data_IF_515591082852
#
_entry.id   IF_515591082852
#
_cell.length_a   1.000
_cell.length_b   1.000
_cell.length_c   1.000
_cell.angle_alpha   90.00
_cell.angle_beta   90.00
_cell.angle_gamma   90.00
#
_symmetry.space_group_name_H-M   'P 1'
#
loop_
_entity.id
_entity.type
_entity.pdbx_description
1 polymer ?
#
# COMPACT_ATOMS: atom_id res chain seq x y z
N UNK A 1 -25.74 16.40 17.60
CA UNK A 1 -24.88 15.30 17.41
C UNK A 1 -24.09 15.65 16.06
N UNK A 2 -22.74 16.40 15.62
CA UNK A 2 -22.37 16.57 13.92
C UNK A 2 -21.47 14.93 14.55
N UNK A 3 -21.86 14.32 13.73
CA UNK A 3 -21.29 12.79 13.55
C UNK A 3 -19.92 13.69 12.48
N UNK A 4 -18.56 13.61 13.17
CA UNK A 4 -17.85 13.47 11.99
C UNK A 4 -17.35 12.02 11.85
N UNK A 5 -17.43 11.50 10.71
CA UNK A 5 -17.26 10.28 10.11
C UNK A 5 -15.41 10.25 10.24
N UNK A 6 -15.21 9.31 11.02
CA UNK A 6 -13.71 9.08 11.39
C UNK A 6 -13.35 8.54 9.97
N UNK A 7 -12.86 8.97 8.50
CA UNK A 7 -12.26 8.73 8.45
C UNK A 7 -11.06 7.78 8.08
N UNK A 8 -10.80 7.35 9.40
CA UNK A 8 -9.44 6.28 9.73
C UNK A 8 -10.03 4.97 9.06
N UNK A 9 -11.55 4.61 9.76
CA UNK A 9 -11.79 3.21 9.32
C UNK A 9 -11.97 3.15 7.74
N UNK A 10 -12.22 4.07 7.01
CA UNK A 10 -12.87 3.61 5.45
C UNK A 10 -11.44 3.27 5.05
N UNK A 11 -9.67 3.62 5.81
CA UNK A 11 -8.57 3.40 5.03
C UNK A 11 -7.98 2.45 5.54
N UNK A 12 -8.72 1.35 6.16
CA UNK A 12 -7.66 0.39 6.36
C UNK A 12 -8.07 -0.47 5.60
N UNK A 13 -7.35 -0.61 4.65
CA UNK A 13 -6.65 -1.34 3.69
C UNK A 13 -6.18 -2.51 4.13
N UNK A 14 -6.94 -3.49 4.19
CA UNK A 14 -6.65 -4.94 4.69
C UNK A 14 -5.14 -5.27 4.10
N UNK A 15 -4.32 -5.28 5.28
CA UNK A 15 -2.62 -5.61 5.02
C UNK A 15 -2.78 -6.41 5.96
N UNK A 16 -1.98 -7.74 5.60
CA UNK A 16 -1.36 -8.68 5.92
C UNK A 16 -0.03 -8.12 6.64
N UNK A 17 0.41 -8.22 7.48
CA UNK A 17 1.73 -7.90 8.00
C UNK A 17 2.38 -6.93 7.53
N UNK A 18 1.48 -5.45 6.71
CA UNK A 18 2.21 -4.35 6.54
C UNK A 18 1.77 -4.53 4.72
N UNK A 19 1.91 -5.64 4.19
CA UNK A 19 1.76 -5.86 2.39
C UNK A 19 0.42 -5.73 2.14
N UNK A 20 -0.39 -5.35 1.41
CA UNK A 20 -1.88 -5.75 0.88
C UNK A 20 -1.56 -7.05 0.13
N UNK A 21 -3.10 -7.95 0.26
CA UNK A 21 -3.10 -8.80 -0.29
C UNK A 21 -2.76 -9.63 -1.42
N UNK A 22 -3.00 -8.60 -2.46
CA UNK A 22 -2.60 -8.58 -3.98
C UNK A 22 -0.86 -8.72 -3.88
N UNK A 23 -0.25 -7.85 -3.41
CA UNK A 23 1.04 -8.15 -3.06
C UNK A 23 1.76 -9.27 -2.32
N UNK A 24 1.28 -10.32 -1.45
CA UNK A 24 1.22 -11.68 -1.42
C UNK A 24 0.92 -12.01 -2.43
N UNK A 25 0.19 -12.19 -2.94
CA UNK A 25 -0.16 -13.14 -3.96
C UNK A 25 1.16 -13.00 -5.81
N UNK A 26 1.41 -11.82 -5.45
CA UNK A 26 2.47 -11.66 -6.48
C UNK A 26 3.79 -12.37 -5.76
N UNK A 27 4.11 -11.59 -4.59
CA UNK A 27 5.23 -12.19 -3.90
C UNK A 27 5.23 -13.97 -4.04
N UNK A 28 3.95 -14.82 -4.07
CA UNK A 28 3.72 -16.48 -4.10
C UNK A 28 4.31 -16.87 -5.74
N UNK A 29 3.24 -15.98 -6.23
CA UNK A 29 3.35 -16.69 -7.79
C UNK A 29 5.16 -16.21 -8.17
N UNK A 30 5.44 -15.12 -7.77
CA UNK A 30 6.70 -14.66 -8.06
C UNK A 30 7.87 -15.76 -7.71
N UNK A 31 7.64 -16.27 -6.52
CA UNK A 31 8.80 -16.78 -5.86
C UNK A 31 8.80 -18.20 -6.29
N UNK A 32 7.80 -18.31 -6.60
CA UNK A 32 7.10 -20.16 -7.16
C UNK A 32 7.77 -20.45 -8.22
N UNK A 33 7.41 -19.09 -9.29
CA UNK A 33 8.41 -19.03 -10.94
C UNK A 33 9.58 -19.09 -10.55
N UNK A 34 10.12 -17.90 -9.56
CA UNK A 34 11.71 -18.07 -9.57
C UNK A 34 12.58 -18.87 -9.30
N UNK A 35 11.83 -19.42 -8.32
CA UNK A 35 12.51 -20.74 -7.77
C UNK A 35 12.44 -21.94 -8.79
N UNK A 36 11.46 -22.51 -9.59
CA UNK A 36 11.58 -23.62 -10.53
C UNK A 36 12.24 -23.49 -11.43
N UNK A 37 12.75 -21.71 -11.58
CA UNK A 37 14.05 -21.56 -13.16
C UNK A 37 15.64 -21.16 -12.41
N UNK A 38 15.49 -20.83 -11.02
CA UNK A 38 16.92 -20.28 -10.34
C UNK A 38 17.07 -20.73 -9.09
N UNK A 39 16.24 -21.66 -8.38
CA UNK A 39 16.62 -22.36 -7.23
C UNK A 39 17.04 -21.41 -5.82
N UNK A 40 18.06 -21.84 -5.67
CA UNK A 40 18.65 -21.01 -4.47
C UNK A 40 18.71 -19.66 -5.03
N UNK A 41 18.87 -19.02 -6.03
CA UNK A 41 18.83 -17.78 -6.31
C UNK A 41 17.30 -16.86 -6.40
N UNK A 42 16.55 -18.00 -6.57
CA UNK A 42 15.10 -17.32 -6.80
C UNK A 42 14.55 -16.88 -5.36
N UNK A 43 14.69 -17.31 -4.05
CA UNK A 43 14.96 -17.01 -2.70
C UNK A 43 15.02 -15.36 -2.64
N UNK A 44 16.62 -15.35 -2.91
CA UNK A 44 17.32 -13.71 -3.20
C UNK A 44 16.31 -12.36 -3.72
N UNK A 45 16.00 -13.44 -4.98
CA UNK A 45 15.33 -12.54 -5.51
C UNK A 45 13.02 -11.93 -5.18
N UNK A 46 13.17 -13.01 -4.25
CA UNK A 46 11.93 -13.27 -4.21
C UNK A 46 11.92 -12.36 -2.78
N UNK A 47 13.09 -11.94 -1.93
CA UNK A 47 13.37 -11.42 -0.87
C UNK A 47 13.49 -9.47 -0.95
N UNK A 48 14.04 -9.59 -2.41
CA UNK A 48 14.05 -8.46 -3.03
C UNK A 48 13.11 -8.36 -3.26
N UNK A 49 12.20 -8.69 -3.86
CA UNK A 49 10.94 -7.51 -4.47
C UNK A 49 9.96 -7.64 -3.30
N UNK A 50 9.96 -8.78 -2.20
CA UNK A 50 9.33 -7.85 -1.04
C UNK A 50 9.37 -6.66 -0.85
N UNK A 51 10.92 -6.22 -0.43
CA UNK A 51 11.35 -5.14 0.51
C UNK A 51 11.13 -3.86 -1.15
N UNK A 52 10.84 -4.49 -2.11
CA UNK A 52 10.70 -3.58 -3.23
C UNK A 52 9.14 -2.86 -2.72
N UNK A 53 8.08 -4.02 -3.00
CA UNK A 53 6.72 -3.80 -2.49
C UNK A 53 6.38 -2.96 -1.12
N UNK A 54 7.14 -3.44 -0.11
CA UNK A 54 6.97 -2.90 0.81
C UNK A 54 6.97 -1.47 0.82
N UNK A 55 8.17 -0.86 0.18
CA UNK A 55 8.37 0.45 0.08
C UNK A 55 7.40 1.06 -0.86
N UNK A 56 6.63 0.32 -2.37
CA UNK A 56 6.06 0.63 -2.46
C UNK A 56 4.62 0.86 -1.76
N UNK A 57 4.81 -0.19 -0.99
CA UNK A 57 3.00 0.39 -0.50
C UNK A 57 2.86 1.13 0.55
N UNK A 58 4.79 1.13 1.48
CA UNK A 58 4.23 2.46 2.19
C UNK A 58 4.32 4.07 1.38
N UNK A 59 4.87 4.25 0.09
CA UNK A 59 4.64 5.38 -0.61
C UNK A 59 3.06 5.53 -0.86
N UNK A 60 2.37 4.42 -1.17
CA UNK A 60 0.79 4.38 -1.58
C UNK A 60 -0.19 4.90 -0.81
N UNK A 61 0.56 4.61 0.42
CA UNK A 61 -0.28 5.15 1.87
C UNK A 61 0.13 6.26 1.98
N UNK A 62 1.25 6.96 2.15
CA UNK A 62 1.69 8.15 1.84
C UNK A 62 1.00 9.50 1.33
N UNK A 63 1.31 9.03 -0.29
CA UNK A 63 0.79 9.72 -1.06
C UNK A 63 -0.69 10.17 -1.11
N UNK A 64 -1.58 8.50 -0.82
CA UNK A 64 -3.11 8.99 -0.86
C UNK A 64 -3.53 9.84 0.49
N UNK A 65 -3.12 9.39 1.61
CA UNK A 65 -2.83 11.02 2.77
C UNK A 65 -2.41 12.11 1.96
N UNK A 66 -1.55 12.70 1.56
CA UNK A 66 -1.22 13.56 1.08
C UNK A 66 -2.17 14.52 0.37
N UNK A 67 -2.55 13.95 -1.10
CA UNK A 67 -3.18 14.47 -2.07
C UNK A 67 -4.34 14.43 -1.50
N UNK A 68 -5.11 13.30 -0.03
CA UNK A 68 -6.14 13.87 0.24
C UNK A 68 -6.46 14.89 0.99
N UNK A 69 -5.21 15.08 1.93
CA UNK A 69 -5.41 16.57 3.52
C UNK A 69 -5.32 17.16 1.97
N UNK A 70 -4.17 17.69 0.71
CA UNK A 70 -3.69 19.19 -0.30
C UNK A 70 -5.50 19.54 -0.58
N UNK A 71 -6.12 18.11 -1.20
CA UNK A 71 -7.44 18.38 -1.56
C UNK A 71 -8.73 19.17 -1.18
N UNK A 72 -8.75 18.65 0.65
CA UNK A 72 -9.50 18.95 1.62
C UNK A 72 -9.00 20.65 1.92
N UNK A 73 -7.97 20.69 1.72
CA UNK A 73 -7.97 22.24 2.42
C UNK A 73 -7.87 23.14 1.01
N UNK A 74 -7.79 22.59 -0.36
CA UNK A 74 -8.26 23.46 -1.08
C UNK A 74 -10.22 23.45 -1.43
N UNK A 75 -11.06 22.28 -0.58
CA UNK A 75 -12.04 22.84 -0.87
C UNK A 75 -12.83 23.59 0.29
N UNK A 76 -11.80 23.51 1.29
CA UNK A 76 -12.19 24.27 2.88
C UNK A 76 -12.50 25.77 1.99
N UNK A 77 -11.15 26.32 1.60
CA UNK A 77 -10.70 27.20 0.86
C UNK A 77 -11.99 27.81 0.27
N UNK A 78 -12.72 27.09 -0.33
CA UNK A 78 -13.14 27.46 -1.66
C UNK A 78 -15.21 27.53 -1.14
N UNK A 79 -15.59 27.39 0.04
CA UNK A 79 -16.71 26.98 1.09
C UNK A 79 -16.89 28.16 1.87
N UNK A 80 -15.81 28.82 2.64
CA UNK A 80 -15.39 30.04 3.10
C UNK A 80 -15.34 31.27 2.68
N UNK A 81 -15.15 31.66 1.24
CA UNK A 81 -15.02 32.49 0.76
C UNK A 81 -16.13 32.94 -0.13
#
# INVERSE_FOLDING_TARGET
MISVENRKEITKKDKVRGLSRNAWMLLLLFGVTTFIFFFLYGILMTLALMILLAILEYFDDDIYDIVSINLQYSFRQNYYA
#
